data_IF_317086478219
#
_entry.id   IF_317086478219
#
_cell.length_a   1.000
_cell.length_b   1.000
_cell.length_c   1.000
_cell.angle_alpha   90.00
_cell.angle_beta   90.00
_cell.angle_gamma   90.00
#
_symmetry.space_group_name_H-M   'P 1'
#
loop_
_entity.id
_entity.type
_entity.pdbx_description
1 polymer ?
#
# COMPACT_ATOMS: atom_id res chain seq x y z
N UNK A 1 -7.51 -32.71 -16.32
CA UNK A 1 -7.97 -31.53 -15.86
C UNK A 1 -9.04 -31.69 -14.74
N UNK A 2 -8.74 -32.48 -13.98
CA UNK A 2 -9.67 -32.96 -12.97
C UNK A 2 -9.80 -32.03 -11.52
N UNK A 3 -7.93 -31.37 -11.62
CA UNK A 3 -7.92 -30.50 -10.17
C UNK A 3 -8.18 -29.18 -9.78
N UNK A 4 -9.22 -29.08 -11.24
CA UNK A 4 -9.81 -27.70 -10.28
C UNK A 4 -11.12 -27.87 -10.52
N UNK A 5 -11.76 -29.21 -10.17
CA UNK A 5 -12.81 -29.62 -9.96
C UNK A 5 -12.89 -29.95 -8.33
N UNK A 6 -12.21 -30.26 -7.79
CA UNK A 6 -11.87 -30.57 -6.28
C UNK A 6 -11.04 -29.64 -5.30
N UNK A 7 -11.59 -29.04 -4.43
CA UNK A 7 -10.78 -28.21 -3.14
C UNK A 7 -9.82 -29.43 -2.64
N UNK A 8 -8.88 -28.35 -2.65
CA UNK A 8 -7.21 -29.57 -2.10
C UNK A 8 -7.09 -28.46 -0.81
N UNK A 9 -7.65 -28.93 0.43
CA UNK A 9 -7.40 -28.29 1.73
C UNK A 9 -6.23 -28.65 2.54
N UNK A 10 -4.86 -29.03 1.75
CA UNK A 10 -3.81 -29.21 2.35
C UNK A 10 -3.18 -27.99 1.48
N UNK A 11 -3.51 -27.66 0.72
CA UNK A 11 -3.15 -26.16 0.05
C UNK A 11 -3.37 -25.29 0.59
N UNK A 12 -4.33 -25.07 1.99
CA UNK A 12 -4.37 -23.49 2.88
C UNK A 12 -3.04 -23.39 3.55
N UNK A 13 -2.22 -24.00 4.32
CA UNK A 13 -1.13 -23.89 4.75
C UNK A 13 -0.07 -23.19 3.91
N UNK A 14 -0.15 -23.97 2.61
CA UNK A 14 0.73 -22.78 1.43
C UNK A 14 0.55 -21.77 0.87
N UNK A 15 -1.24 -21.67 0.94
CA UNK A 15 -1.45 -20.05 0.89
C UNK A 15 -0.86 -19.09 1.32
N UNK A 16 -0.78 -19.33 2.89
CA UNK A 16 -0.64 -18.81 3.81
C UNK A 16 0.74 -18.68 3.91
N UNK A 17 1.72 -19.79 4.14
CA UNK A 17 2.89 -19.35 3.73
C UNK A 17 3.69 -18.75 2.62
N UNK A 18 3.29 -18.58 1.75
CA UNK A 18 3.73 -17.74 -0.03
C UNK A 18 3.40 -16.80 0.68
N UNK A 19 2.20 -16.33 1.17
CA UNK A 19 2.21 -14.60 1.36
C UNK A 19 3.10 -14.27 2.27
N UNK A 20 3.55 -14.89 3.21
CA UNK A 20 4.71 -14.59 4.01
C UNK A 20 6.11 -14.85 3.35
N UNK A 21 6.53 -15.79 2.72
CA UNK A 21 7.68 -16.06 2.15
C UNK A 21 8.82 -14.80 1.40
N UNK A 22 8.15 -13.74 0.76
CA UNK A 22 8.76 -12.60 0.64
C UNK A 22 8.32 -11.36 1.19
N UNK A 23 7.38 -11.31 2.30
CA UNK A 23 6.66 -10.39 2.53
C UNK A 23 7.30 -9.24 3.83
N UNK A 24 9.06 -9.83 3.89
CA UNK A 24 9.31 -8.68 4.85
C UNK A 24 11.08 -8.81 4.23
N UNK A 25 11.48 -7.99 4.71
CA UNK A 25 12.44 -6.83 4.77
C UNK A 25 13.46 -6.50 6.30
N UNK A 26 13.82 -7.89 6.70
CA UNK A 26 14.63 -8.37 7.92
C UNK A 26 15.60 -7.55 7.93
N UNK A 27 16.88 -6.93 6.55
CA UNK A 27 17.80 -6.74 6.69
C UNK A 27 17.99 -5.56 6.26
N UNK A 28 18.44 -4.54 7.36
CA UNK A 28 18.39 -3.04 6.65
C UNK A 28 19.03 -2.91 5.46
N UNK A 29 18.31 -2.45 4.07
CA UNK A 29 18.71 -1.52 3.00
C UNK A 29 19.95 -0.37 3.22
N UNK A 30 20.79 -0.48 2.29
CA UNK A 30 21.79 1.37 2.52
C UNK A 30 20.99 2.12 2.71
N UNK A 31 19.49 2.75 2.20
CA UNK A 31 18.81 3.54 2.99
C UNK A 31 18.87 3.78 3.78
N UNK A 32 18.34 2.74 4.99
CA UNK A 32 18.24 2.32 6.48
C UNK A 32 19.71 3.02 7.81
N UNK A 33 20.78 2.43 6.51
CA UNK A 33 22.17 2.24 7.19
C UNK A 33 22.40 3.65 7.64
N UNK A 34 22.60 4.71 6.48
CA UNK A 34 23.27 5.97 6.33
C UNK A 34 22.60 6.99 7.39
N UNK A 35 23.49 7.67 8.38
CA UNK A 35 22.89 8.84 9.39
C UNK A 35 22.52 10.00 8.18
N UNK A 36 22.87 9.90 7.01
CA UNK A 36 21.86 11.38 6.81
C UNK A 36 20.98 11.03 5.94
N UNK A 37 19.63 12.08 5.38
CA UNK A 37 18.37 11.26 5.20
C UNK A 37 18.93 11.66 3.65
N UNK A 38 18.32 10.33 3.20
CA UNK A 38 18.48 10.10 1.21
C UNK A 38 17.41 11.46 0.44
N UNK A 39 16.76 12.29 1.37
CA UNK A 39 16.26 13.65 1.19
C UNK A 39 17.61 14.53 0.86
N UNK A 40 18.61 14.62 1.49
CA UNK A 40 19.80 15.63 1.50
C UNK A 40 20.00 15.78 -0.13
N UNK A 41 19.76 15.03 -1.24
CA UNK A 41 20.47 15.28 -2.72
C UNK A 41 18.98 15.65 -3.09
N UNK A 42 19.70 16.84 -4.00
CA UNK A 42 18.84 17.87 -4.36
C UNK A 42 17.74 16.90 -5.81
N UNK A 43 16.39 17.01 -5.66
CA UNK A 43 15.31 16.52 -6.14
C UNK A 43 15.73 15.95 -7.36
N UNK A 44 15.91 17.06 -8.59
CA UNK A 44 16.94 16.71 -9.43
C UNK A 44 17.45 15.74 -10.26
N UNK A 45 18.39 15.62 -9.24
CA UNK A 45 19.60 14.65 -9.48
C UNK A 45 19.44 13.02 -9.37
N UNK A 46 18.48 13.36 -8.29
CA UNK A 46 18.16 11.94 -7.74
C UNK A 46 16.88 11.32 -8.72
N UNK A 47 15.91 12.54 -9.32
CA UNK A 47 15.19 11.93 -10.35
C UNK A 47 15.91 11.42 -11.28
N UNK A 48 16.72 12.17 -11.75
CA UNK A 48 17.91 11.78 -12.87
C UNK A 48 18.63 10.07 -12.90
N UNK A 49 19.31 10.17 -11.74
CA UNK A 49 19.54 8.76 -11.28
C UNK A 49 18.73 7.56 -11.22
N UNK A 50 17.40 7.94 -10.90
CA UNK A 50 16.39 7.07 -9.97
C UNK A 50 15.81 6.71 -11.70
N UNK A 51 15.54 7.68 -12.58
CA UNK A 51 15.18 7.00 -14.19
C UNK A 51 16.33 6.35 -14.95
N UNK A 52 17.95 6.64 -15.03
CA UNK A 52 18.69 6.32 -15.62
C UNK A 52 18.79 4.41 -14.80
N UNK A 53 18.58 4.00 -13.63
CA UNK A 53 18.53 2.67 -12.68
C UNK A 53 17.24 2.02 -13.07
N UNK A 54 15.90 2.63 -13.32
CA UNK A 54 14.74 2.18 -13.09
C UNK A 54 14.80 1.63 -14.73
N UNK A 55 15.37 2.43 -15.89
CA UNK A 55 15.71 1.64 -17.40
C UNK A 55 16.40 0.42 -17.03
N UNK A 56 17.46 0.08 -16.77
CA UNK A 56 18.00 -0.85 -16.45
C UNK A 56 17.26 -2.30 -15.74
N UNK A 57 16.72 -1.51 -14.70
CA UNK A 57 15.86 -2.28 -13.61
C UNK A 57 14.66 -2.87 -14.55
N UNK A 58 13.92 -2.47 -15.27
CA UNK A 58 12.60 -2.56 -16.04
C UNK A 58 12.48 -3.77 -17.12
N UNK A 59 14.31 -3.89 -17.66
CA UNK A 59 14.97 -5.00 -18.31
C UNK A 59 15.64 -6.01 -17.62
N UNK A 60 15.47 -6.12 -16.25
CA UNK A 60 15.66 -7.13 -15.30
C UNK A 60 14.39 -7.99 -15.22
N UNK A 61 13.35 -7.37 -14.93
CA UNK A 61 11.95 -7.45 -14.54
C UNK A 61 11.41 -8.42 -15.54
N UNK A 62 11.75 -8.08 -16.65
CA UNK A 62 11.25 -8.57 -17.77
C UNK A 62 11.89 -9.89 -18.19
N UNK A 63 13.57 -9.98 -18.16
CA UNK A 63 14.24 -11.15 -18.47
C UNK A 63 14.76 -11.91 -17.40
N UNK A 64 14.18 -11.55 -16.12
CA UNK A 64 14.61 -12.28 -14.83
C UNK A 64 13.70 -12.26 -14.12
N UNK A 65 12.05 -12.69 -14.04
CA UNK A 65 11.25 -12.33 -12.69
C UNK A 65 11.33 -12.97 -12.07
N UNK A 66 11.21 -12.46 -10.69
CA UNK A 66 11.54 -13.15 -9.61
C UNK A 66 10.11 -13.25 -9.04
N UNK A 67 9.85 -14.12 -7.50
CA UNK A 67 8.75 -14.10 -6.63
C UNK A 67 9.01 -13.01 -5.96
N UNK A 68 7.81 -12.20 -5.48
CA UNK A 68 6.87 -12.21 -7.05
C UNK A 68 6.63 -11.72 -7.94
N UNK A 69 5.95 -12.38 -8.71
CA UNK A 69 6.03 -11.48 -10.27
C UNK A 69 5.66 -10.40 -9.99
N UNK A 70 6.02 -9.63 -11.14
CA UNK A 70 5.77 -8.14 -11.70
C UNK A 70 5.15 -7.99 -12.84
N UNK A 71 4.12 -7.21 -12.91
CA UNK A 71 3.50 -6.26 -12.23
C UNK A 71 2.65 -6.39 -11.30
N UNK A 72 1.53 -7.78 -11.30
CA UNK A 72 0.82 -8.37 -10.12
C UNK A 72 1.17 -10.01 -10.56
N UNK A 73 0.86 -10.05 -8.92
CA UNK A 73 1.52 -11.60 -8.45
C UNK A 73 0.11 -12.15 -7.71
N UNK A 74 -0.74 -12.98 -8.00
CA UNK A 74 -1.77 -13.70 -7.33
C UNK A 74 -2.07 -14.87 -6.92
N UNK A 75 -1.25 -15.27 -7.37
CA UNK A 75 -0.35 -17.06 -6.83
C UNK A 75 -0.58 -17.59 -5.39
N UNK A 76 -0.79 -16.53 -4.43
CA UNK A 76 -1.42 -16.99 -2.68
C UNK A 76 -2.74 -17.23 -3.05
N UNK A 77 -3.36 -16.03 -3.96
CA UNK A 77 -4.84 -16.11 -3.65
C UNK A 77 -5.45 -16.97 -4.62
N UNK A 78 -4.63 -17.60 -5.87
CA UNK A 78 -5.16 -18.99 -6.67
C UNK A 78 -4.82 -20.41 -5.62
N UNK A 79 -3.77 -20.68 -4.34
CA UNK A 79 -3.57 -21.82 -4.13
C UNK A 79 -5.02 -21.84 -3.19
N UNK A 80 -5.07 -20.04 -2.30
CA UNK A 80 -6.23 -19.84 -1.08
C UNK A 80 -7.59 -20.47 -2.43
N UNK A 81 -7.79 -20.05 -3.31
CA UNK A 81 -9.04 -20.71 -4.24
C UNK A 81 -8.72 -22.43 -4.25
N UNK A 82 -8.18 -23.09 -4.73
CA UNK A 82 -7.93 -24.25 -5.19
C UNK A 82 -7.91 -25.42 -3.98
N UNK A 83 -7.79 -24.44 -2.50
CA UNK A 83 -7.47 -25.31 -1.31
C UNK A 83 -9.01 -24.89 -1.16
N UNK A 84 -10.32 -24.02 -1.76
CA UNK A 84 -11.36 -24.13 -1.23
C UNK A 84 -11.79 -22.84 0.30
N UNK A 85 -10.51 -21.93 0.31
CA UNK A 85 -11.36 -21.26 1.05
C UNK A 85 -12.18 -20.34 0.77
N UNK A 86 -13.09 -20.07 1.49
CA UNK A 86 -14.04 -19.29 1.28
C UNK A 86 -13.21 -17.64 1.04
N UNK A 87 -14.17 -17.11 0.47
CA UNK A 87 -13.68 -15.87 -0.28
C UNK A 87 -14.77 -14.64 -0.24
N UNK A 88 -15.41 -14.10 0.81
CA UNK A 88 -16.90 -13.61 0.98
C UNK A 88 -16.32 -11.94 -0.02
N UNK A 89 -15.32 -11.40 -0.51
CA UNK A 89 -14.81 -10.58 -1.90
C UNK A 89 -15.18 -11.42 -2.79
N UNK A 90 -15.63 -12.24 -3.02
CA UNK A 90 -15.59 -12.96 -4.73
C UNK A 90 -17.01 -12.48 -5.23
N UNK A 91 -17.85 -11.94 -4.06
CA UNK A 91 -19.24 -10.93 -4.50
C UNK A 91 -19.60 -10.15 -4.94
N UNK A 92 -19.63 -10.07 -5.69
CA UNK A 92 -19.86 -8.49 -6.18
C UNK A 92 -19.20 -7.41 -7.13
N UNK A 93 -19.14 -6.44 -7.07
CA UNK A 93 -17.97 -5.49 -7.61
C UNK A 93 -17.09 -5.70 -7.01
N UNK A 94 -15.43 -6.01 -7.11
CA UNK A 94 -14.33 -5.67 -6.56
C UNK A 94 -14.06 -4.32 -5.95
N UNK A 95 -13.96 -3.92 -4.18
CA UNK A 95 -13.51 -3.40 -3.66
C UNK A 95 -12.63 -2.51 -4.47
N UNK A 96 -12.71 -1.12 -4.31
CA UNK A 96 -11.34 -0.08 -4.39
C UNK A 96 -11.38 0.91 -3.40
N UNK A 97 -9.87 0.83 -2.76
CA UNK A 97 -9.33 1.69 -1.85
C UNK A 97 -8.38 2.56 -2.74
N UNK A 98 -8.46 4.18 -2.36
CA UNK A 98 -7.81 4.83 -2.71
C UNK A 98 -7.12 5.14 -1.37
N UNK A 99 -5.40 5.32 -1.72
CA UNK A 99 -4.20 5.52 -0.46
C UNK A 99 -3.66 6.75 -1.21
N UNK A 100 -3.00 7.60 -0.24
CA UNK A 100 -1.98 8.23 -0.64
C UNK A 100 -0.91 8.67 0.55
N UNK A 101 0.25 8.29 0.11
CA UNK A 101 1.47 8.40 1.24
C UNK A 101 1.85 10.20 0.95
N UNK A 102 1.97 10.84 2.25
CA UNK A 102 1.89 12.31 2.21
C UNK A 102 3.47 12.65 2.66
N UNK A 103 4.67 12.49 1.73
CA UNK A 103 6.09 12.69 2.30
C UNK A 103 6.22 14.36 2.41
N UNK A 104 5.55 14.95 2.45
CA UNK A 104 5.57 16.43 2.29
C UNK A 104 4.50 16.86 2.17
N UNK A 105 4.82 18.54 3.04
CA UNK A 105 3.61 19.59 2.98
C UNK A 105 2.69 19.82 1.88
N UNK A 106 3.78 19.59 0.85
CA UNK A 106 3.43 19.69 -0.49
C UNK A 106 1.98 18.33 -0.48
N UNK A 107 2.44 17.65 -0.94
CA UNK A 107 1.84 16.64 -0.95
C UNK A 107 0.19 16.75 0.18
N UNK A 108 0.04 16.89 1.32
CA UNK A 108 -1.30 17.27 1.82
C UNK A 108 -1.67 18.73 1.40
N UNK A 109 -1.02 19.72 0.64
CA UNK A 109 -1.60 21.20 0.06
C UNK A 109 -2.58 20.33 -1.15
N UNK A 110 -1.78 19.45 -2.29
CA UNK A 110 -2.31 19.22 -3.54
C UNK A 110 -3.06 18.03 -3.26
N UNK A 111 -3.49 17.03 -2.26
CA UNK A 111 -4.31 16.48 -1.45
C UNK A 111 -5.61 17.15 -1.43
N UNK A 112 -5.67 18.82 -0.60
CA UNK A 112 -7.38 18.83 -0.81
C UNK A 112 -7.37 19.72 -1.57
N UNK A 113 -6.31 20.39 -2.71
CA UNK A 113 -6.86 21.37 -3.89
C UNK A 113 -7.00 20.32 -4.51
N UNK A 114 -6.39 19.01 -5.31
CA UNK A 114 -6.59 18.27 -6.28
C UNK A 114 -7.24 17.14 -6.23
N UNK A 115 -6.81 16.51 -5.09
CA UNK A 115 -7.14 14.72 -5.17
C UNK A 115 -8.59 14.61 -4.32
N UNK A 116 -8.89 15.22 -3.11
CA UNK A 116 -10.24 14.92 -2.55
C UNK A 116 -11.07 15.43 -3.42
N UNK A 117 -11.34 16.92 -4.44
CA UNK A 117 -12.12 17.57 -5.34
C UNK A 117 -12.65 16.40 -5.93
N UNK A 118 -12.19 15.78 -7.11
CA UNK A 118 -12.20 14.56 -7.73
C UNK A 118 -12.66 13.10 -7.21
N UNK A 119 -12.01 13.19 -6.18
CA UNK A 119 -12.42 11.22 -5.12
C UNK A 119 -13.57 11.51 -4.69
N UNK A 120 -14.28 12.46 -3.85
CA UNK A 120 -15.21 13.13 -3.75
C UNK A 120 -17.09 13.19 -5.10
N UNK A 121 -16.27 13.79 -6.43
CA UNK A 121 -17.28 13.54 -7.00
C UNK A 121 -17.48 12.43 -7.78
N UNK A 122 -16.48 11.27 -7.99
CA UNK A 122 -16.81 9.95 -8.07
C UNK A 122 -17.10 9.18 -7.19
N UNK A 123 -17.34 9.61 -5.76
CA UNK A 123 -18.26 8.94 -5.03
C UNK A 123 -17.06 8.06 -3.84
N UNK A 124 -15.64 8.23 -4.21
CA UNK A 124 -14.79 8.00 -3.27
C UNK A 124 -14.52 8.84 -1.80
N UNK A 125 -13.64 8.20 -0.71
CA UNK A 125 -12.98 8.31 0.34
C UNK A 125 -11.70 7.53 0.18
N UNK A 126 -10.56 8.69 -0.11
CA UNK A 126 -9.12 7.84 0.14
C UNK A 126 -8.75 7.82 2.01
N UNK A 127 -7.50 7.43 1.85
CA UNK A 127 -7.01 6.79 3.36
C UNK A 127 -5.55 7.29 3.35
N UNK A 128 -5.06 8.73 3.98
CA UNK A 128 -4.35 9.55 3.47
C UNK A 128 -3.26 9.21 4.67
N UNK A 129 -1.99 8.49 4.35
CA UNK A 129 -0.88 8.23 5.28
C UNK A 129 0.21 9.40 5.20
N UNK A 130 0.41 9.65 6.41
CA UNK A 130 1.57 10.65 6.82
C UNK A 130 2.64 10.57 7.75
N UNK A 131 3.99 10.66 7.98
CA UNK A 131 4.90 10.77 8.86
C UNK A 131 4.60 11.59 10.01
N UNK A 132 4.81 11.31 11.22
CA UNK A 132 4.46 12.21 12.33
C UNK A 132 5.01 13.35 12.66
N UNK A 133 6.73 12.92 12.34
CA UNK A 133 7.84 13.25 12.52
C UNK A 133 8.93 13.96 11.00
N UNK A 134 8.64 13.53 10.15
CA UNK A 134 9.05 13.52 8.86
C UNK A 134 8.99 15.80 8.67
N UNK A 135 7.90 16.36 8.78
CA UNK A 135 7.59 17.63 8.60
C UNK A 135 6.38 17.96 9.04
N UNK A 136 6.77 18.98 9.67
CA UNK A 136 5.23 20.47 10.60
C UNK A 136 4.11 20.16 10.14
N UNK A 137 3.15 18.98 11.10
CA UNK A 137 1.80 18.54 10.29
C UNK A 137 0.73 20.22 10.64
N UNK A 138 0.43 20.72 9.90
CA UNK A 138 -0.63 21.70 9.72
C UNK A 138 -1.84 20.93 10.14
N UNK A 139 -2.17 20.90 11.35
CA UNK A 139 -4.24 20.39 11.93
C UNK A 139 -4.93 20.80 11.48
N UNK A 140 -5.32 21.99 11.17
CA UNK A 140 -6.13 22.62 10.42
C UNK A 140 -6.67 21.81 9.31
N UNK A 141 -5.56 21.56 8.07
CA UNK A 141 -5.74 20.75 7.22
C UNK A 141 -5.71 19.65 7.49
N UNK A 142 -5.49 18.29 8.43
CA UNK A 142 -5.59 17.33 8.69
C UNK A 142 -7.00 17.49 9.36
N UNK A 143 -7.57 18.36 9.99
CA UNK A 143 -9.66 18.18 10.39
C UNK A 143 -10.06 18.64 9.27
N UNK A 144 -9.81 19.36 8.41
CA UNK A 144 -10.43 19.28 6.77
C UNK A 144 -10.40 18.71 6.20
N UNK A 145 -9.23 17.17 6.11
CA UNK A 145 -9.34 16.17 5.38
C UNK A 145 -10.05 15.19 6.35
N UNK A 146 -10.16 15.28 7.30
CA UNK A 146 -11.19 14.23 8.62
C UNK A 146 -12.60 14.97 8.33
N UNK A 147 -13.08 16.17 8.27
CA UNK A 147 -14.00 16.53 8.14
C UNK A 147 -14.96 16.22 7.21
N UNK A 148 -13.94 16.30 6.01
CA UNK A 148 -14.67 16.06 4.81
C UNK A 148 -15.02 14.33 4.53
N UNK A 149 -14.59 13.75 5.40
CA UNK A 149 -14.74 11.96 5.64
C UNK A 149 -13.82 10.88 4.84
N UNK A 150 -12.31 11.63 4.68
CA UNK A 150 -11.50 10.63 4.15
C UNK A 150 -10.27 10.22 5.46
N UNK A 151 -9.98 9.45 5.64
CA UNK A 151 -9.40 8.59 6.95
C UNK A 151 -7.97 9.50 6.34
N UNK A 152 -7.24 9.46 8.35
CA UNK A 152 -6.19 9.93 8.14
C UNK A 152 -5.27 8.56 8.48
N UNK A 153 -3.84 8.37 8.44
CA UNK A 153 -3.34 7.05 8.31
C UNK A 153 -1.79 7.40 9.11
N UNK A 154 -1.19 6.69 9.86
CA UNK A 154 0.43 6.92 10.02
C UNK A 154 1.57 6.16 9.01
N UNK A 155 2.43 7.18 8.45
CA UNK A 155 3.44 7.29 8.03
C UNK A 155 4.79 6.73 8.61
N UNK A 156 4.94 5.68 9.62
CA UNK A 156 6.04 5.53 10.43
C UNK A 156 6.35 6.53 11.29
N UNK A 157 7.34 7.30 10.99
CA UNK A 157 7.63 8.53 12.14
C UNK A 157 8.25 9.65 11.47
N UNK A 158 9.66 9.20 10.76
CA UNK A 158 10.78 11.13 9.51
C UNK A 158 10.67 10.13 8.87
N UNK A 159 9.90 9.07 8.21
CA UNK A 159 10.91 8.79 7.09
C UNK A 159 11.59 7.74 6.54
N UNK A 160 12.84 7.83 7.82
CA UNK A 160 14.08 7.60 7.60
C UNK A 160 14.13 6.09 7.08
N UNK A 161 13.19 5.38 7.13
CA UNK A 161 13.47 3.71 6.71
C UNK A 161 14.29 3.35 7.80
N UNK A 162 14.46 3.83 9.30
CA UNK A 162 15.41 3.13 10.66
C UNK A 162 14.27 1.87 11.20
N UNK A 163 12.72 2.99 11.64
CA UNK A 163 12.03 2.14 12.14
C UNK A 163 11.80 0.80 12.35
N UNK A 164 11.78 -0.42 11.37
CA UNK A 164 12.04 -1.40 11.15
C UNK A 164 12.89 -2.14 12.24
N UNK A 165 14.00 -1.72 11.87
CA UNK A 165 15.16 -2.48 12.40
C UNK A 165 16.16 -1.85 13.53
N UNK A 166 15.06 -0.47 14.49
CA UNK A 166 15.82 -0.41 15.51
C UNK A 166 15.65 -1.19 17.12
N UNK A 167 16.32 -0.85 17.76
CA UNK A 167 16.32 -1.81 18.91
C UNK A 167 14.44 -1.88 19.50
N UNK A 168 13.56 -2.49 19.77
CA UNK A 168 12.51 -2.63 20.34
C UNK A 168 12.32 -1.29 21.00
N UNK A 169 12.71 -0.76 22.44
CA UNK A 169 12.46 -0.02 23.00
C UNK A 169 12.31 1.48 21.84
N UNK A 170 13.46 1.70 21.16
CA UNK A 170 13.51 2.57 20.20
C UNK A 170 12.35 2.44 18.97
N UNK A 171 12.30 1.86 18.92
CA UNK A 171 10.50 1.24 18.03
C UNK A 171 9.37 1.55 18.41
N UNK A 172 9.32 1.17 19.76
CA UNK A 172 8.14 1.48 20.46
C UNK A 172 7.76 3.16 20.64
N UNK A 173 9.22 4.01 21.13
CA UNK A 173 9.25 5.24 20.91
C UNK A 173 8.87 5.97 20.24
N UNK A 174 9.14 5.53 18.81
CA UNK A 174 8.73 5.95 17.54
C UNK A 174 7.51 5.77 17.32
N UNK A 175 6.97 4.46 17.65
CA UNK A 175 5.35 4.34 17.30
C UNK A 175 4.20 5.20 17.85
N UNK A 176 4.62 5.37 19.00
CA UNK A 176 3.94 5.93 20.54
C UNK A 176 3.86 7.41 20.06
N UNK A 177 5.16 7.91 19.21
CA UNK A 177 4.98 9.41 19.12
C UNK A 177 3.54 9.67 17.89
N UNK A 178 2.98 8.58 17.57
CA UNK A 178 1.77 9.14 16.54
C UNK A 178 0.59 9.15 17.57
N UNK A 179 0.51 8.66 19.14
CA UNK A 179 -0.47 8.59 19.37
C UNK A 179 -1.41 9.98 20.24
N UNK A 180 -1.26 10.72 19.95
CA UNK A 180 -1.84 12.43 20.34
C UNK A 180 -2.98 12.30 18.57
N UNK A 181 -2.39 11.90 17.56
CA UNK A 181 -2.60 12.02 16.20
C UNK A 181 -3.99 10.72 15.68
N UNK A 182 -3.28 9.39 16.56
CA UNK A 182 -4.30 8.43 16.63
C UNK A 182 -5.56 8.75 17.40
N UNK A 183 -5.56 9.86 18.49
CA UNK A 183 -6.59 9.62 19.46
C UNK A 183 -7.61 10.62 18.58
N UNK A 184 -6.88 11.71 17.89
CA UNK A 184 -7.61 13.17 17.92
C UNK A 184 -9.00 12.62 16.60
N UNK A 185 -7.73 11.67 15.81
CA UNK A 185 -8.42 11.56 14.57
C UNK A 185 -9.16 9.99 14.13
N UNK A 186 -8.76 8.99 15.50
CA UNK A 186 -9.64 7.88 15.43
C UNK A 186 -8.26 6.84 14.40
N UNK A 187 -7.42 7.14 14.17
CA UNK A 187 -6.39 6.82 13.09
C UNK A 187 -6.25 5.05 13.36
N UNK A 188 -6.63 4.25 12.07
CA UNK A 188 -6.74 2.90 12.58
C UNK A 188 -5.23 1.96 11.45
N UNK A 189 -4.92 2.87 10.33
CA UNK A 189 -3.95 2.39 9.72
C UNK A 189 -2.42 2.82 9.76
N UNK A 190 -1.48 1.57 9.23
CA UNK A 190 -0.57 2.46 9.15
C UNK A 190 0.26 1.85 7.96
N UNK A 191 1.36 2.70 7.26
CA UNK A 191 1.99 2.23 6.42
C UNK A 191 3.81 2.70 6.65
N UNK A 192 4.01 1.73 6.42
CA UNK A 192 5.85 1.86 6.56
C UNK A 192 6.42 2.32 5.33
N UNK A 193 7.06 3.60 5.89
CA UNK A 193 7.64 4.44 4.66
C UNK A 193 8.67 3.41 3.97
N UNK A 194 8.62 3.86 2.85
CA UNK A 194 9.24 3.01 1.90
C UNK A 194 9.25 1.54 1.47
N UNK A 195 8.02 1.06 2.15
CA UNK A 195 7.09 -0.45 2.51
C UNK A 195 8.13 -0.93 2.85
N UNK A 196 9.07 -0.70 4.06
CA UNK A 196 10.17 -1.65 4.32
C UNK A 196 9.33 -1.78 5.76
N UNK A 197 9.49 -3.17 6.43
CA UNK A 197 9.12 -3.96 7.49
C UNK A 197 9.86 -5.16 7.83
N UNK A 198 9.74 -5.53 9.13
CA UNK A 198 10.42 -6.73 9.62
C UNK A 198 9.11 -6.99 10.38
N UNK A 199 9.55 -8.35 10.85
CA UNK A 199 8.16 -9.38 11.16
C UNK A 199 7.99 -8.49 12.78
N UNK A 200 8.96 -8.09 13.79
CA UNK A 200 9.00 -7.13 14.32
C UNK A 200 8.62 -5.90 14.33
N UNK A 201 8.69 -5.23 13.77
CA UNK A 201 7.76 -3.89 13.45
C UNK A 201 6.29 -4.37 13.51
N UNK A 202 6.47 -5.30 12.70
CA UNK A 202 4.13 -5.61 12.26
C UNK A 202 3.78 -6.30 13.87
N UNK A 203 4.63 -6.84 14.37
CA UNK A 203 4.19 -7.22 16.07
C UNK A 203 3.57 -6.26 16.96
N UNK A 204 4.62 -5.60 16.89
CA UNK A 204 4.70 -4.08 17.66
C UNK A 204 3.32 -2.89 16.79
N UNK A 205 3.21 -3.23 15.44
CA UNK A 205 1.79 -2.37 15.44
C UNK A 205 0.45 -3.44 15.88
N UNK A 206 0.61 -4.36 15.46
CA UNK A 206 -0.90 -5.69 16.05
C UNK A 206 -1.66 -5.20 17.24
N UNK A 207 -0.64 -4.09 18.31
CA UNK A 207 -1.53 -3.80 19.48
C UNK A 207 -1.40 -2.57 19.37
N UNK A 208 -1.37 -1.66 17.97
CA UNK A 208 -1.53 -0.29 18.15
C UNK A 208 -2.70 0.52 17.00
N UNK A 209 -2.39 -0.87 15.74
CA UNK A 209 -3.42 -0.60 15.21
C UNK A 209 -4.04 -1.49 14.13
N UNK A 210 -5.36 -1.36 13.61
CA UNK A 210 -6.60 -2.03 13.27
C UNK A 210 -5.71 -2.78 11.94
N UNK A 211 -5.06 -2.35 11.26
CA UNK A 211 -4.30 -2.68 9.39
C UNK A 211 -3.31 -2.14 9.84
N UNK A 212 -2.08 -2.87 8.64
CA UNK A 212 -0.97 -2.23 7.75
C UNK A 212 -1.39 -2.75 6.35
N UNK A 213 -0.76 -1.45 5.69
CA UNK A 213 -0.77 -1.96 4.23
C UNK A 213 0.61 -1.27 3.55
N UNK A 214 1.30 -2.31 4.30
CA UNK A 214 2.96 -1.73 3.67
C UNK A 214 3.62 -3.00 2.87
N UNK A 215 2.53 -4.52 2.68
CA UNK A 215 3.34 -5.73 1.72
C UNK A 215 2.10 -5.55 0.41
N UNK A 216 3.09 -5.14 -0.74
CA UNK A 216 3.01 -5.09 -1.79
C UNK A 216 2.53 -6.74 -2.75
N UNK A 217 1.50 -6.59 -3.33
CA UNK A 217 0.83 -7.72 -4.46
C UNK A 217 2.26 -8.77 -5.24
N UNK A 218 3.21 -7.67 -5.85
CA UNK A 218 4.14 -8.02 -6.75
C UNK A 218 5.42 -7.43 -6.21
N UNK A 219 6.64 -8.19 -6.57
CA UNK A 219 7.83 -8.15 -6.48
C UNK A 219 8.40 -7.12 -7.21
N UNK A 220 8.27 -6.21 -6.68
CA UNK A 220 9.07 -4.89 -7.22
C UNK A 220 10.67 -4.40 -7.23
N UNK A 221 10.78 -3.33 -7.79
CA UNK A 221 12.57 -3.55 -7.25
C UNK A 221 12.78 -2.48 -6.16
N UNK A 222 11.73 -1.80 -5.76
CA UNK A 222 12.48 -0.75 -4.99
C UNK A 222 11.33 -0.58 -4.08
N UNK A 223 11.87 -0.18 -2.66
CA UNK A 223 13.24 -0.30 -1.92
C UNK A 223 14.44 -1.64 -1.90
N UNK A 224 13.61 -2.87 -2.28
CA UNK A 224 13.96 -3.69 -1.83
C UNK A 224 13.43 -4.62 -2.93
N UNK A 225 14.18 -5.29 -4.06
CA UNK A 225 13.55 -6.30 -4.97
C UNK A 225 13.01 -7.79 -4.53
N UNK A 226 11.87 -7.91 -5.15
CA UNK A 226 11.58 -9.53 -4.83
C UNK A 226 10.31 -9.48 -3.37
N UNK A 227 9.95 -8.55 -2.90
CA UNK A 227 8.98 -8.63 -1.49
C UNK A 227 7.75 -8.23 -2.45
N UNK A 228 6.99 -8.73 -1.69
CA UNK A 228 5.46 -9.10 -1.57
C UNK A 228 4.72 -9.74 -1.12
N UNK A 229 3.52 -10.12 -1.40
CA UNK A 229 2.82 -11.06 -0.85
C UNK A 229 1.96 -12.45 -1.74
N UNK A 230 1.97 -11.73 -3.28
CA UNK A 230 1.45 -12.71 -4.20
C UNK A 230 -0.04 -12.72 -3.75
N UNK A 231 -0.86 -11.49 -3.35
CA UNK A 231 -1.93 -11.55 -2.68
C UNK A 231 -2.61 -10.14 -2.95
N UNK A 232 -3.99 -9.69 -3.46
CA UNK A 232 -4.44 -9.07 -3.50
C UNK A 232 -5.90 -8.91 -2.46
N UNK A 233 -5.82 -10.10 -1.47
CA UNK A 233 -6.68 -10.51 -0.41
C UNK A 233 -6.42 -10.04 0.92
N UNK A 234 -7.09 -9.41 1.88
CA UNK A 234 -6.70 -8.89 3.02
C UNK A 234 -5.88 -10.38 3.92
N UNK A 235 -4.92 -10.58 4.83
CA UNK A 235 -4.82 -11.95 5.32
C UNK A 235 -4.08 -11.24 6.69
N UNK A 236 -3.95 -12.18 7.75
CA UNK A 236 -2.93 -11.94 9.16
C UNK A 236 -1.35 -12.28 8.81
N UNK A 237 -0.85 -11.18 9.45
CA UNK A 237 0.51 -10.96 8.98
C UNK A 237 1.12 -10.67 10.83
N UNK A 238 1.62 -11.41 12.02
CA UNK A 238 2.38 -11.19 12.79
C UNK A 238 1.40 -10.13 13.80
N UNK A 239 -0.06 -10.73 13.89
CA UNK A 239 -1.20 -10.28 14.20
C UNK A 239 -1.65 -9.48 13.83
N UNK A 240 -1.57 -8.38 13.15
CA UNK A 240 -1.99 -7.55 12.24
C UNK A 240 -3.00 -7.90 10.98
N UNK A 241 -4.08 -7.21 10.65
CA UNK A 241 -4.25 -7.28 9.36
C UNK A 241 -3.77 -6.35 8.42
N UNK A 242 -2.96 -7.33 7.83
CA UNK A 242 -2.65 -6.66 6.01
C UNK A 242 -3.94 -6.36 5.41
N UNK A 243 -3.74 -5.19 4.83
CA UNK A 243 -4.10 -5.06 3.23
C UNK A 243 -2.64 -4.51 1.90
N UNK A 244 -3.23 -5.32 1.28
CA UNK A 244 -1.85 -5.29 0.21
C UNK A 244 -2.26 -4.36 -0.83
N UNK A 245 -1.07 -3.64 -0.58
CA UNK A 245 -0.79 -2.51 -1.79
C UNK A 245 -1.05 -3.68 -3.07
N UNK A 246 -2.18 -4.01 -3.66
CA UNK A 246 -2.16 -4.64 -4.75
C UNK A 246 -2.16 -3.88 -6.21
N UNK A 247 -2.09 -2.96 -6.55
CA UNK A 247 -1.72 -2.25 -7.48
C UNK A 247 0.05 -1.44 -7.87
N UNK A 248 1.04 -1.56 -8.63
CA UNK A 248 1.62 -0.41 -9.08
C UNK A 248 1.55 0.22 -8.92
N UNK A 249 2.76 0.72 -7.36
CA UNK A 249 2.66 2.10 -7.09
C UNK A 249 3.01 3.15 -8.50
N UNK A 250 2.57 4.26 -8.40
CA UNK A 250 2.77 5.51 -9.02
C UNK A 250 4.24 6.24 -9.42
N UNK A 251 5.44 6.08 -7.98
CA UNK A 251 6.07 6.17 -7.99
C UNK A 251 7.30 5.11 -8.28
N UNK A 252 6.63 4.34 -8.43
CA UNK A 252 7.59 3.03 -8.80
C UNK A 252 7.69 2.96 -10.26
N UNK A 253 6.62 2.95 -10.79
CA UNK A 253 5.62 3.16 -12.28
C UNK A 253 7.17 3.57 -13.27
N UNK A 254 6.53 5.16 -12.72
CA UNK A 254 7.41 6.66 -13.29
C UNK A 254 8.67 6.42 -13.20
N UNK A 255 9.33 5.52 -12.03
CA UNK A 255 11.31 5.42 -11.61
C UNK A 255 11.45 4.30 -12.99
N UNK A 256 10.41 3.43 -13.07
CA UNK A 256 10.84 2.61 -13.43
C UNK A 256 10.95 2.92 -15.29
N UNK A 257 10.58 3.95 -15.85
CA UNK A 257 10.35 4.55 -17.21
C UNK A 257 9.20 4.24 -17.93
N UNK A 258 8.00 3.85 -16.99
CA UNK A 258 6.66 3.63 -17.77
C UNK A 258 6.36 5.00 -18.28
N UNK A 259 5.87 5.13 -19.21
CA UNK A 259 4.94 6.45 -19.64
C UNK A 259 3.18 6.40 -19.57
N UNK A 260 2.88 8.00 -19.14
CA UNK A 260 1.80 7.51 -18.95
C UNK A 260 0.91 6.89 -19.23
N UNK A 261 1.33 6.63 -20.79
CA UNK A 261 -0.10 5.86 -21.37
C UNK A 261 -0.02 4.53 -20.78
N UNK A 262 1.46 3.80 -20.98
CA UNK A 262 1.95 2.67 -20.32
C UNK A 262 1.65 2.24 -18.80
N UNK A 263 1.26 3.47 -17.68
CA UNK A 263 1.27 3.49 -16.69
C UNK A 263 -0.50 2.95 -16.44
N UNK A 264 -1.42 4.17 -16.90
CA UNK A 264 -2.75 3.74 -17.18
C UNK A 264 -3.21 2.55 -17.86
N UNK A 265 -2.61 1.77 -18.84
CA UNK A 265 -2.58 0.61 -19.41
C UNK A 265 -2.62 -0.44 -17.88
N UNK A 266 -1.41 -0.48 -17.17
CA UNK A 266 -0.64 -1.48 -16.29
C UNK A 266 -1.80 -1.25 -15.20
N UNK A 267 -2.39 -0.39 -14.40
CA UNK A 267 -3.12 0.08 -13.96
C UNK A 267 -4.70 -0.70 -13.78
N UNK A 268 -5.07 -0.08 -14.79
CA UNK A 268 -6.41 -0.96 -15.56
C UNK A 268 -5.85 -2.68 -16.37
N UNK A 269 -4.94 -3.08 -15.99
CA UNK A 269 -5.21 -4.65 -16.86
C UNK A 269 -5.03 -5.35 -15.56
N UNK A 270 -4.43 -4.78 -14.39
CA UNK A 270 -3.94 -5.26 -13.10
C UNK A 270 -5.17 -5.03 -12.44
N UNK A 271 -6.17 -3.87 -11.83
CA UNK A 271 -7.33 -3.93 -11.17
C UNK A 271 -8.58 -4.96 -11.68
N UNK A 272 -8.72 -5.06 -13.33
CA UNK A 272 -9.13 -6.16 -14.09
C UNK A 272 -9.17 -7.53 -13.51
N UNK A 273 -7.57 -8.00 -13.52
CA UNK A 273 -7.19 -9.30 -12.68
C UNK A 273 -7.43 -9.23 -11.34
N UNK A 274 -7.14 -8.50 -10.82
CA UNK A 274 -7.15 -8.35 -9.04
C UNK A 274 -9.17 -8.61 -8.74
N UNK A 275 -10.34 -8.07 -9.80
CA UNK A 275 -10.96 -7.92 -9.48
C UNK A 275 -11.92 -9.39 -9.99
N UNK A 276 -11.21 -10.42 -11.24
CA UNK A 276 -11.57 -11.27 -11.49
C UNK A 276 -11.31 -12.61 -10.42
N UNK A 277 -9.89 -12.07 -9.64
CA UNK A 277 -9.73 -12.76 -8.17
C UNK A 277 -10.75 -12.56 -6.97
N UNK A 278 -11.04 -12.07 -7.26
CA UNK A 278 -11.89 -11.43 -5.69
C UNK A 278 -11.75 -11.02 -5.11
N UNK A 279 -10.41 -10.38 -5.43
CA UNK A 279 -9.40 -9.68 -4.80
C UNK A 279 -9.78 -8.26 -4.65
N UNK A 280 -9.25 -7.06 -3.63
CA UNK A 280 -9.51 -5.69 -3.06
C UNK A 280 -8.07 -5.21 -4.33
N UNK A 281 -8.72 -4.18 -5.01
CA UNK A 281 -7.70 -3.10 -5.61
C UNK A 281 -7.22 -1.91 -5.02
N UNK A 282 -6.34 -1.87 -4.54
CA UNK A 282 -5.79 -1.08 -3.65
C UNK A 282 -4.73 0.52 -3.89
N UNK A 283 -4.78 0.97 -4.60
CA UNK A 283 -4.27 2.34 -5.56
C UNK A 283 -3.05 3.09 -4.63
N UNK A 284 -1.76 3.08 -4.45
CA UNK A 284 -1.15 3.85 -3.72
C UNK A 284 -0.44 5.21 -4.47
N UNK A 285 -0.42 6.57 -4.63
CA UNK A 285 0.26 7.29 -5.05
C UNK A 285 0.42 8.04 -3.77
N UNK A 286 1.27 9.45 -4.56
CA UNK A 286 1.70 10.25 -4.22
C UNK A 286 1.18 11.63 -4.40
N UNK A 287 0.95 12.61 -3.88
CA UNK A 287 0.35 13.89 -3.64
C UNK A 287 1.26 15.47 -4.53
N UNK A 288 2.36 14.81 -4.31
CA UNK A 288 3.70 15.71 -4.36
C UNK A 288 3.94 15.78 -6.31
N UNK A 289 4.29 16.91 -6.05
CA UNK A 289 4.37 17.33 -7.96
C UNK A 289 5.37 16.61 -8.52
N UNK A 290 6.47 15.88 -7.91
CA UNK A 290 7.22 14.73 -8.49
C UNK A 290 6.87 13.54 -9.04
N UNK A 291 5.47 12.97 -8.42
CA UNK A 291 4.90 12.18 -8.49
C UNK A 291 3.81 12.32 -8.84
N UNK A 292 2.19 11.96 -8.67
CA UNK A 292 1.07 11.99 -9.16
C UNK A 292 0.62 13.85 -9.29
N UNK A 293 0.83 14.62 -7.79
CA UNK A 293 0.68 15.73 -8.27
C UNK A 293 0.74 17.04 -9.36
N UNK A 294 1.47 16.42 -10.60
CA UNK A 294 2.02 17.08 -11.71
C UNK A 294 1.01 16.53 -12.83
N UNK A 295 1.31 17.26 -13.97
CA UNK A 295 0.86 16.08 -15.09
C UNK A 295 2.51 16.07 -15.73
N UNK A 296 2.34 14.60 -16.68
CA UNK A 296 1.11 14.25 -16.94
C UNK A 296 0.42 13.07 -15.91
N UNK A 297 1.09 12.45 -14.70
CA UNK A 297 0.86 11.60 -13.98
C UNK A 297 -0.72 12.01 -13.19
N UNK A 298 -0.58 13.41 -13.11
CA UNK A 298 -2.20 13.75 -12.44
C UNK A 298 -3.54 13.30 -13.20
N UNK A 299 -2.98 13.88 -14.86
CA UNK A 299 -4.23 13.15 -15.73
C UNK A 299 -4.09 11.57 -15.85
N UNK A 300 -3.58 10.81 -16.02
CA UNK A 300 -3.19 9.20 -15.51
C UNK A 300 -4.20 8.91 -13.94
N UNK A 301 -3.67 9.56 -13.50
CA UNK A 301 -4.53 8.99 -12.37
C UNK A 301 -6.12 9.42 -12.33
N UNK A 302 -6.42 10.65 -13.09
CA UNK A 302 -8.04 11.19 -13.51
C UNK A 302 -8.77 9.85 -13.89
N UNK A 303 -7.76 9.99 -15.10
CA UNK A 303 -8.38 8.73 -15.94
C UNK A 303 -8.66 7.25 -15.62
N UNK A 304 -7.54 7.19 -14.83
CA UNK A 304 -7.86 5.60 -14.22
C UNK A 304 -9.16 5.70 -12.86
N UNK A 305 -9.06 6.31 -12.43
CA UNK A 305 -10.40 7.24 -11.31
C UNK A 305 -10.94 7.00 -12.23
N UNK A 306 -11.92 7.92 -13.32
CA UNK A 306 -12.98 7.62 -14.16
C UNK A 306 -12.79 6.32 -14.53
N UNK A 307 -12.35 5.81 -15.42
CA UNK A 307 -12.09 4.14 -15.24
C UNK A 307 -13.11 3.23 -14.18
N UNK A 308 -12.56 3.22 -13.27
CA UNK A 308 -12.90 2.57 -12.06
C UNK A 308 -14.46 3.06 -11.98
N UNK A 309 -14.76 4.14 -12.23
CA UNK A 309 -16.58 4.63 -11.23
C UNK A 309 -17.33 4.67 -12.50
N UNK A 310 -16.63 4.44 -14.02
CA UNK A 310 -17.80 3.70 -14.85
C UNK A 310 -17.75 2.47 -15.37
N UNK A 311 -17.03 1.82 -14.65
CA UNK A 311 -16.76 0.52 -14.72
C UNK A 311 -17.92 -0.60 -13.48
N UNK A 312 -18.78 -1.24 -13.32
CA UNK A 312 -19.74 -2.16 -13.33
C UNK A 312 -19.25 -3.00 -11.66
N UNK A 313 -17.54 -3.07 -12.39
CA UNK A 313 -17.06 -4.62 -12.24
C UNK A 313 -15.95 -3.98 -10.57
N UNK A 314 -16.50 -2.58 -10.48
CA UNK A 314 -15.87 -1.68 -9.03
C UNK A 314 -16.70 -1.12 -8.06
N UNK A 315 -16.32 -1.05 -7.35
CA UNK A 315 -17.11 0.44 -6.23
C UNK A 315 -15.93 0.48 -4.60
N UNK A 316 -15.69 2.24 -5.33
CA UNK A 316 -14.80 2.40 -4.18
C UNK A 316 -16.01 2.21 -3.06
N UNK A 317 -14.65 2.09 -1.91
CA UNK A 317 -15.12 1.16 -0.63
C UNK A 317 -14.11 1.76 0.42
N UNK A 318 -14.31 1.89 1.82
CA UNK A 318 -12.96 1.65 2.99
C UNK A 318 -12.40 0.82 3.27
N UNK A 319 -11.37 0.55 4.04
CA UNK A 319 -11.33 -0.77 4.92
C UNK A 319 -11.71 -1.41 5.30
N UNK A 320 -12.46 -0.22 6.50
CA UNK A 320 -13.70 -0.52 7.26
C UNK A 320 -14.72 -1.73 6.89
N UNK A 321 -15.33 -1.45 5.24
CA UNK A 321 -16.42 -1.84 4.68
C UNK A 321 -15.62 -3.09 3.86
N UNK A 322 -14.59 -3.25 3.46
CA UNK A 322 -13.86 -4.54 2.90
C UNK A 322 -13.07 -5.72 4.22
N UNK A 323 -13.01 -5.42 5.26
CA UNK A 323 -13.05 -5.73 6.85
C UNK A 323 -14.18 -6.77 7.11
N UNK A 324 -15.10 -5.70 7.34
CA UNK A 324 -16.12 -6.15 7.97
C UNK A 324 -16.42 -7.24 6.57
N UNK A 325 -16.62 -7.31 5.08
CA UNK A 325 -16.62 -8.55 4.38
C UNK A 325 -16.31 -9.61 4.53
N UNK A 326 -14.64 -9.70 4.75
CA UNK A 326 -13.41 -10.36 4.88
C UNK A 326 -13.68 -11.63 5.72
N UNK A 327 -14.78 -11.03 6.82
CA UNK A 327 -14.74 -11.95 7.92
C UNK A 327 -13.19 -11.73 9.17
N UNK A 328 -13.18 -10.24 8.65
CA UNK A 328 -11.60 -10.49 9.78
C UNK A 328 -12.10 -10.54 11.32
N UNK A 329 -11.00 -11.56 12.09
CA UNK A 329 -11.38 -11.35 13.46
C UNK A 329 -11.53 -10.16 14.17
N UNK A 330 -12.24 -9.47 15.29
CA UNK A 330 -12.67 -8.70 15.83
C UNK A 330 -10.90 -8.68 16.93
N UNK A 331 -10.31 -7.77 16.43
CA UNK A 331 -8.79 -7.33 17.30
C UNK A 331 -8.96 -7.31 18.77
N UNK A 332 -8.56 -8.06 19.73
CA UNK A 332 -8.68 -8.41 20.96
C UNK A 332 -8.65 -6.94 21.85
N UNK A 333 -9.72 -6.94 22.74
CA UNK A 333 -10.54 -5.96 22.60
C UNK A 333 -9.90 -4.41 23.32
N UNK A 334 -10.50 -3.17 23.19
CA UNK A 334 -10.52 -2.42 24.18
C UNK A 334 -9.82 -2.66 25.46
N UNK A 335 -8.95 -2.37 26.01
CA UNK A 335 -9.04 -2.50 27.50
C UNK A 335 -9.88 -1.24 28.17
N UNK A 336 -11.08 -1.52 28.70
CA UNK A 336 -11.52 -0.26 29.74
C UNK A 336 -10.58 -0.14 30.55
N UNK A 337 -10.00 0.73 30.79
CA UNK A 337 -9.63 2.04 32.32
C UNK A 337 -9.43 3.23 32.08
#
# INVERSE_FOLDING_TARGET
MDILARPHPQLAPLASRLRLLAAFTEQPPASARLPLPYQAVPVGLRDLIAKGIGRFNRRRLETRPGFPLWPLDLSADLLSDLAGLHNPLAQGPAPVILTHDLDTPEGLDNLLRLFLPVEERLGARSVNFLPPKAWPLDLAQLDEVAARGHALGIHGFDHNNRTPFCLPEERKKRLDAAASLVERYGIRGYRAPSLLRSQALLRDLSSRYFFDSSIPSSGGLFPVPGNGCASARPFLAEGILELPISLPRDANLWFLGYSAQEILAVWKQCALRIAASGGVVVLLTHCEARFSGKSPLWETSLRFLEFLAECDQFRFSTPAEVFALADGPAPCGRVDA
#
